data_IF_526930306204
#
_entry.id   IF_526930306204
#
_cell.length_a   1.000
_cell.length_b   1.000
_cell.length_c   1.000
_cell.angle_alpha   90.00
_cell.angle_beta   90.00
_cell.angle_gamma   90.00
#
_symmetry.space_group_name_H-M   'P 1'
#
loop_
_entity.id
_entity.type
_entity.pdbx_description
1 polymer ?
#
# COMPACT_ATOMS: atom_id res chain seq x y z
N UNK A 1 -18.24 -12.06 -64.25
CA UNK A 1 -18.67 -11.79 -63.42
C UNK A 1 -18.57 -12.21 -62.09
N UNK A 2 -18.80 -11.38 -60.86
CA UNK A 2 -18.66 -11.40 -59.21
C UNK A 2 -18.10 -11.99 -58.73
N UNK A 3 -16.84 -11.26 -57.91
CA UNK A 3 -16.12 -11.62 -56.66
C UNK A 3 -17.46 -11.46 -55.60
N UNK A 4 -16.83 -12.37 -54.03
CA UNK A 4 -17.44 -11.46 -52.95
C UNK A 4 -16.60 -12.04 -52.24
N UNK A 5 -15.31 -10.47 -51.95
CA UNK A 5 -15.25 -10.62 -50.85
C UNK A 5 -14.89 -11.21 -49.81
N UNK A 6 -13.57 -11.59 -49.44
CA UNK A 6 -12.47 -11.71 -48.20
C UNK A 6 -12.90 -11.01 -47.29
N UNK A 7 -13.81 -11.20 -46.21
CA UNK A 7 -14.77 -10.47 -44.80
C UNK A 7 -13.27 -10.45 -44.00
N UNK A 8 -12.40 -9.40 -44.11
CA UNK A 8 -11.10 -8.87 -43.37
C UNK A 8 -11.84 -8.66 -42.59
N UNK A 9 -12.75 -9.45 -41.47
CA UNK A 9 -12.70 -8.93 -39.72
C UNK A 9 -11.45 -9.30 -39.12
N UNK A 10 -10.85 -7.46 -39.28
CA UNK A 10 -10.09 -6.85 -38.39
C UNK A 10 -10.94 -6.46 -37.13
N UNK A 11 -10.59 -7.82 -36.49
CA UNK A 11 -11.05 -7.09 -34.88
C UNK A 11 -10.32 -6.22 -34.24
N UNK A 12 -11.18 -5.08 -34.01
CA UNK A 12 -10.58 -3.06 -33.85
C UNK A 12 -10.37 -3.69 -32.78
N UNK A 13 -8.60 -3.61 -32.24
CA UNK A 13 -7.83 -4.17 -30.87
C UNK A 13 -7.99 -2.33 -30.82
N UNK A 14 -8.97 -2.34 -29.35
CA UNK A 14 -9.81 -1.07 -28.87
C UNK A 14 -8.28 -0.67 -28.17
N UNK A 15 -7.71 -0.16 -28.94
CA UNK A 15 -6.20 0.41 -28.78
C UNK A 15 -6.47 1.98 -27.16
N UNK A 16 -8.07 2.55 -27.71
CA UNK A 16 -8.72 3.43 -27.10
C UNK A 16 -9.38 2.63 -25.60
N UNK A 17 -9.36 1.79 -25.34
CA UNK A 17 -9.87 0.75 -24.01
C UNK A 17 -9.21 1.85 -23.09
N UNK A 18 -10.17 2.86 -22.03
CA UNK A 18 -9.92 3.03 -20.69
C UNK A 18 -8.93 2.05 -20.07
N UNK A 19 -7.86 2.07 -19.60
CA UNK A 19 -6.89 1.93 -18.67
C UNK A 19 -7.61 1.88 -17.38
N UNK A 20 -8.26 0.41 -17.27
CA UNK A 20 -8.57 0.38 -15.29
C UNK A 20 -8.02 1.52 -14.45
N UNK A 21 -8.50 2.50 -13.72
CA UNK A 21 -7.97 3.87 -13.71
C UNK A 21 -7.66 3.03 -12.10
N UNK A 22 -6.67 2.27 -11.27
CA UNK A 22 -6.20 2.05 -10.41
C UNK A 22 -7.48 2.58 -9.22
N UNK A 23 -8.57 1.88 -8.57
CA UNK A 23 -9.33 2.45 -7.47
C UNK A 23 -8.83 2.55 -6.49
N UNK A 24 -7.94 3.48 -6.08
CA UNK A 24 -7.63 3.67 -4.25
C UNK A 24 -8.71 3.43 -3.46
N UNK A 25 -9.09 2.02 -3.04
CA UNK A 25 -10.69 1.81 -2.09
C UNK A 25 -10.33 2.72 -0.99
N UNK A 26 -11.40 3.32 -0.77
CA UNK A 26 -11.01 4.13 1.13
C UNK A 26 -10.51 3.29 2.13
N UNK A 27 -10.86 2.27 1.97
CA UNK A 27 -9.97 1.37 3.39
C UNK A 27 -8.75 1.22 3.26
N UNK A 28 -8.26 1.36 1.92
CA UNK A 28 -6.72 1.64 1.54
C UNK A 28 -5.89 2.51 1.59
N UNK A 29 -6.66 3.76 1.76
CA UNK A 29 -5.95 4.94 2.02
C UNK A 29 -6.33 5.14 3.78
N UNK A 30 -7.05 4.96 4.39
CA UNK A 30 -7.35 4.26 6.02
C UNK A 30 -5.83 3.16 6.51
N UNK A 31 -5.98 2.00 5.79
CA UNK A 31 -4.26 1.16 6.20
C UNK A 31 -3.51 2.32 5.84
N UNK A 32 -3.29 3.04 5.00
CA UNK A 32 -2.00 3.85 4.80
C UNK A 32 -1.68 4.65 6.27
N UNK A 33 -2.88 5.50 6.14
CA UNK A 33 -2.60 6.58 6.96
C UNK A 33 -2.49 6.12 8.34
N UNK A 34 -3.26 4.76 8.87
CA UNK A 34 -2.39 3.83 10.13
C UNK A 34 -1.05 3.84 10.29
N UNK A 35 -0.76 2.97 9.10
CA UNK A 35 0.85 2.33 8.60
C UNK A 35 1.87 3.51 9.04
N UNK A 36 1.38 4.89 8.39
CA UNK A 36 2.41 5.98 8.63
C UNK A 36 2.00 6.36 10.44
N UNK A 37 1.03 6.41 10.68
CA UNK A 37 0.82 6.59 12.68
C UNK A 37 1.52 6.04 13.03
N UNK A 38 1.64 4.50 13.00
CA UNK A 38 2.41 3.64 13.44
C UNK A 38 3.89 4.21 13.25
N UNK A 39 4.19 3.99 12.13
CA UNK A 39 5.72 4.44 11.79
C UNK A 39 6.38 5.61 12.93
N UNK A 40 5.37 7.07 12.71
CA UNK A 40 5.78 7.92 13.19
C UNK A 40 5.51 8.15 15.01
N UNK A 41 4.20 7.39 15.17
CA UNK A 41 4.30 6.83 16.40
C UNK A 41 5.43 6.15 17.37
N UNK A 42 5.96 5.16 16.97
CA UNK A 42 6.91 4.20 17.02
C UNK A 42 7.94 5.12 17.18
N UNK A 43 8.90 5.83 15.85
CA UNK A 43 9.59 6.66 16.24
C UNK A 43 9.66 7.98 17.20
N UNK A 44 8.85 8.46 17.59
CA UNK A 44 8.17 8.98 18.72
C UNK A 44 8.52 8.83 19.99
N UNK A 45 7.50 7.43 20.32
CA UNK A 45 7.90 6.55 21.48
C UNK A 45 9.60 6.09 21.52
N UNK A 46 10.06 5.99 20.53
CA UNK A 46 11.82 5.95 20.84
C UNK A 46 12.35 6.87 20.97
N UNK A 47 12.02 7.54 20.44
CA UNK A 47 12.73 9.01 20.39
C UNK A 47 12.57 9.79 22.49
N UNK A 48 11.53 9.32 22.54
CA UNK A 48 11.54 10.18 24.04
C UNK A 48 12.08 9.25 25.14
N UNK A 49 12.43 8.05 24.48
CA UNK A 49 13.41 7.26 25.81
C UNK A 49 14.56 8.21 26.15
N UNK A 50 14.86 8.77 25.49
CA UNK A 50 16.05 9.96 25.31
C UNK A 50 15.63 10.74 26.48
N UNK A 51 14.48 11.72 26.40
CA UNK A 51 14.17 12.36 27.66
C UNK A 51 13.89 12.31 28.99
N UNK A 52 13.81 10.36 29.11
CA UNK A 52 13.14 9.98 29.99
C UNK A 52 13.87 8.76 30.68
N UNK A 53 14.51 8.61 31.16
CA UNK A 53 16.14 8.60 31.87
C UNK A 53 15.71 7.17 32.47
N UNK A 54 14.57 7.64 33.32
CA UNK A 54 13.75 6.27 34.20
C UNK A 54 13.23 4.93 33.77
N UNK A 55 12.70 5.11 32.42
CA UNK A 55 11.79 4.05 31.40
C UNK A 55 12.34 4.47 29.73
N UNK A 56 13.46 4.63 30.01
CA UNK A 56 14.60 4.90 28.85
C UNK A 56 14.42 3.10 28.01
N UNK A 57 14.77 1.89 28.66
CA UNK A 57 14.60 0.77 28.01
C UNK A 57 12.95 0.26 27.47
N UNK A 58 11.85 0.16 28.56
CA UNK A 58 10.87 0.16 27.61
C UNK A 58 9.91 1.18 26.64
N UNK A 59 10.30 2.43 26.72
CA UNK A 59 10.01 2.87 26.02
C UNK A 59 10.77 2.77 24.49
N UNK A 60 11.96 2.70 24.85
CA UNK A 60 12.68 2.30 23.33
C UNK A 60 12.18 1.08 22.61
N UNK A 61 12.22 0.13 23.85
CA UNK A 61 11.16 -1.09 23.05
C UNK A 61 9.95 -0.90 22.72
N UNK A 62 9.12 -0.10 23.09
CA UNK A 62 7.71 -0.02 22.75
C UNK A 62 7.49 0.51 21.74
N UNK A 63 8.31 1.62 21.27
CA UNK A 63 8.59 2.08 19.90
C UNK A 63 9.51 1.25 19.25
N UNK A 64 10.23 0.65 19.44
CA UNK A 64 10.15 -0.40 18.15
C UNK A 64 9.55 -1.42 17.94
N UNK A 65 8.84 -1.92 18.71
CA UNK A 65 7.51 -2.59 18.77
C UNK A 65 6.61 -2.73 17.28
N UNK A 66 6.45 -1.07 18.09
CA UNK A 66 5.44 -0.02 16.81
C UNK A 66 5.74 -0.07 15.31
N UNK A 67 7.31 -0.20 15.51
CA UNK A 67 8.01 -0.28 14.33
C UNK A 67 7.48 -1.52 13.45
N UNK A 68 7.84 -2.47 14.05
CA UNK A 68 7.61 -3.76 13.73
C UNK A 68 6.60 -4.40 13.23
N UNK A 69 5.40 -3.89 13.83
CA UNK A 69 3.37 -3.54 14.23
C UNK A 69 3.75 -2.95 12.52
N UNK A 70 4.27 -1.74 12.23
CA UNK A 70 3.59 -1.10 11.46
C UNK A 70 4.25 -1.40 9.87
N UNK A 71 5.46 -2.28 10.04
CA UNK A 71 6.24 -2.52 9.68
C UNK A 71 5.45 -4.12 8.79
N UNK A 72 5.02 -4.84 9.90
CA UNK A 72 3.99 -5.90 9.31
C UNK A 72 2.81 -6.03 8.50
N UNK A 73 2.45 -4.73 9.53
CA UNK A 73 0.69 -4.12 8.37
C UNK A 73 1.34 -3.77 7.00
N UNK A 74 2.10 -3.09 6.93
CA UNK A 74 2.59 -2.69 5.64
C UNK A 74 2.96 -3.43 4.71
N UNK A 75 3.81 -5.08 5.13
CA UNK A 75 4.39 -5.48 4.59
C UNK A 75 3.85 -6.81 4.03
N UNK A 76 3.12 -7.64 5.27
CA UNK A 76 2.69 -8.14 5.10
C UNK A 76 0.56 -8.10 5.19
N UNK A 77 0.17 -7.47 5.05
CA UNK A 77 -0.86 -7.14 4.63
C UNK A 77 -1.03 -6.56 3.25
N UNK A 78 -0.22 -6.25 2.77
CA UNK A 78 -0.24 -6.07 1.02
C UNK A 78 0.35 -7.09 0.13
N UNK A 79 0.09 -8.09 0.40
CA UNK A 79 -0.17 -8.90 -0.76
C UNK A 79 -0.73 -8.33 -2.42
N UNK A 80 0.06 -8.87 -3.17
CA UNK A 80 -0.50 -7.73 -4.62
C UNK A 80 -1.60 -7.35 -4.66
N UNK A 81 -2.44 -6.60 -5.18
CA UNK A 81 -3.45 -5.92 -5.72
C UNK A 81 -3.04 -6.03 -7.52
N UNK A 82 -2.71 -7.95 -7.69
CA UNK A 82 -2.65 -8.14 -9.36
C UNK A 82 -3.65 -9.34 -9.03
N UNK A 83 -4.87 -8.81 -8.78
CA UNK A 83 -5.99 -9.65 -9.64
C UNK A 83 -6.93 -9.02 -10.55
#
# INVERSE_FOLDING_TARGET
MSNPESNGQSHPTAVFAPSPRPRLSAGSAIAVLFAIALMLGGFYVMATAFSVHEYAIPLFAAGLLMEVIGFWFTFGWLPGRES
#
